data_IF_431940053263
#
_entry.id   IF_431940053263
#
_cell.length_a   1.000
_cell.length_b   1.000
_cell.length_c   1.000
_cell.angle_alpha   90.00
_cell.angle_beta   90.00
_cell.angle_gamma   90.00
#
_symmetry.space_group_name_H-M   'P 1'
#
loop_
_entity.id
_entity.type
_entity.pdbx_description
1 polymer ?
#
# COMPACT_ATOMS: atom_id res chain seq x y z
N UNK A 1 -2.15 20.61 6.27
CA UNK A 1 -1.05 21.62 4.78
C UNK A 1 -2.05 21.93 3.74
N UNK A 2 -1.76 23.26 3.29
CA UNK A 2 -2.30 24.15 2.43
C UNK A 2 -1.64 23.08 1.29
N UNK A 3 -2.51 23.26 0.02
CA UNK A 3 -2.25 22.49 -1.64
C UNK A 3 -0.94 23.51 -1.54
N UNK A 4 -0.53 24.76 -1.49
CA UNK A 4 0.45 25.48 -1.98
C UNK A 4 1.61 25.38 -1.18
N UNK A 5 1.66 25.15 0.04
CA UNK A 5 2.68 25.18 1.28
C UNK A 5 3.03 23.93 0.53
N UNK A 6 2.52 22.63 -0.33
CA UNK A 6 3.06 21.57 -0.49
C UNK A 6 3.81 21.74 -2.16
N UNK A 7 3.02 22.36 -2.79
CA UNK A 7 3.18 22.92 -4.09
C UNK A 7 4.65 23.54 -4.55
N UNK A 8 4.50 24.83 -3.82
CA UNK A 8 5.35 25.31 -3.96
C UNK A 8 7.39 25.10 -3.95
N UNK A 9 7.69 24.31 -2.65
CA UNK A 9 9.11 23.44 -2.37
C UNK A 9 9.23 22.48 -3.20
N UNK A 10 7.64 21.63 -3.56
CA UNK A 10 7.58 20.88 -4.78
C UNK A 10 8.64 21.13 -5.99
N UNK A 11 7.91 22.33 -6.43
CA UNK A 11 8.25 22.71 -7.90
C UNK A 11 9.61 23.95 -7.96
N UNK A 12 9.72 24.07 -6.81
CA UNK A 12 11.06 24.44 -6.76
C UNK A 12 12.56 23.57 -7.01
N UNK A 13 12.32 22.03 -6.21
CA UNK A 13 13.23 20.92 -6.28
C UNK A 13 12.82 20.57 -7.69
N UNK A 14 11.86 19.89 -7.87
CA UNK A 14 11.77 18.55 -8.95
C UNK A 14 10.57 19.20 -10.54
N UNK A 15 11.01 20.45 -10.91
CA UNK A 15 10.44 21.03 -11.79
C UNK A 15 9.97 20.39 -13.29
N UNK A 16 10.65 19.28 -13.20
CA UNK A 16 10.69 18.83 -15.00
C UNK A 16 10.42 17.28 -14.34
N UNK A 17 10.53 16.42 -13.58
CA UNK A 17 10.38 15.33 -12.71
C UNK A 17 9.11 15.13 -12.05
N UNK A 18 8.30 15.74 -11.90
CA UNK A 18 7.58 15.54 -10.61
C UNK A 18 6.57 15.19 -11.39
N UNK A 19 6.21 13.88 -10.38
CA UNK A 19 4.38 13.49 -11.34
C UNK A 19 3.28 13.40 -9.61
N UNK A 20 2.09 13.49 -10.21
CA UNK A 20 1.28 13.30 -9.38
C UNK A 20 0.41 12.03 -9.52
N UNK A 21 0.43 11.87 -8.04
CA UNK A 21 0.13 10.15 -7.78
C UNK A 21 -1.69 10.15 -7.11
N UNK A 22 -2.79 10.32 -6.91
CA UNK A 22 -4.09 9.67 -6.45
C UNK A 22 -3.60 8.81 -5.59
N UNK A 23 -3.34 8.85 -4.47
CA UNK A 23 -3.30 7.59 -3.21
C UNK A 23 -4.95 7.44 -3.34
N UNK A 24 -5.06 6.10 -2.55
CA UNK A 24 -6.23 5.66 -2.07
C UNK A 24 -7.52 5.25 -3.34
N UNK A 25 -7.34 5.18 -4.24
CA UNK A 25 -7.82 4.66 -5.50
C UNK A 25 -8.38 3.68 -5.44
N UNK A 26 -9.04 2.74 -6.01
CA UNK A 26 -8.46 0.71 -6.02
C UNK A 26 -7.75 1.04 -7.27
N UNK A 27 -7.79 1.94 -8.41
CA UNK A 27 -6.74 2.01 -9.81
C UNK A 27 -5.58 2.85 -9.71
N UNK A 28 -4.45 2.60 -10.48
CA UNK A 28 -3.42 3.39 -10.31
C UNK A 28 -3.70 4.39 -11.41
N UNK A 29 -3.55 5.96 -10.66
CA UNK A 29 -3.91 6.96 -11.57
C UNK A 29 -2.32 7.87 -11.19
N UNK A 30 -1.94 8.39 -12.59
CA UNK A 30 -0.96 9.21 -12.40
C UNK A 30 -0.99 10.40 -13.47
N UNK A 31 -0.34 11.51 -13.30
CA UNK A 31 -0.30 12.21 -13.93
C UNK A 31 0.99 13.29 -14.30
N UNK A 32 1.18 14.03 -15.33
CA UNK A 32 2.41 15.05 -15.32
C UNK A 32 2.14 15.87 -14.24
N UNK A 33 3.04 16.81 -13.65
CA UNK A 33 3.26 17.34 -12.64
C UNK A 33 3.06 18.70 -13.58
N UNK A 34 3.43 19.50 -15.25
CA UNK A 34 3.69 20.60 -15.65
C UNK A 34 1.82 20.90 -16.19
N UNK A 35 1.85 22.28 -16.09
CA UNK A 35 0.62 22.75 -16.77
C UNK A 35 0.18 22.44 -18.03
N UNK A 36 -0.96 23.14 -18.41
CA UNK A 36 -2.00 23.22 -19.99
C UNK A 36 -0.78 23.52 -21.15
N UNK A 37 0.48 24.59 -20.24
CA UNK A 37 1.42 24.91 -21.18
C UNK A 37 0.83 25.47 -22.63
N UNK A 38 -0.53 26.29 -22.95
CA UNK A 38 -0.97 26.88 -24.27
C UNK A 38 0.17 27.87 -24.72
N UNK A 39 0.92 28.55 -24.00
CA UNK A 39 1.83 29.31 -24.69
C UNK A 39 3.07 28.92 -25.82
N UNK A 40 3.32 27.41 -25.62
CA UNK A 40 3.81 26.58 -26.43
C UNK A 40 3.13 25.62 -27.08
N UNK A 41 2.11 25.66 -27.15
CA UNK A 41 1.07 24.89 -28.03
C UNK A 41 1.25 25.24 -29.54
N UNK A 42 1.98 23.79 -29.81
CA UNK A 42 2.05 23.90 -31.57
C UNK A 42 3.09 23.86 -31.77
N UNK A 43 3.91 24.47 -30.95
CA UNK A 43 5.43 24.93 -31.35
C UNK A 43 6.47 23.25 -31.29
N UNK A 44 6.15 22.56 -30.78
CA UNK A 44 7.07 21.08 -30.53
C UNK A 44 8.31 21.60 -29.99
N UNK A 45 7.88 22.25 -29.15
CA UNK A 45 9.14 22.96 -27.38
C UNK A 45 8.48 21.97 -26.13
N UNK A 46 7.51 21.30 -26.39
CA UNK A 46 7.14 20.94 -24.97
C UNK A 46 7.85 19.40 -24.58
N UNK A 47 8.67 19.58 -23.64
CA UNK A 47 9.22 18.07 -22.72
C UNK A 47 8.53 17.00 -22.68
N UNK A 48 8.27 15.80 -22.68
CA UNK A 48 8.22 14.86 -22.62
C UNK A 48 8.05 13.70 -21.54
N UNK A 49 9.34 14.11 -20.69
CA UNK A 49 9.82 13.97 -19.60
C UNK A 49 8.94 13.55 -18.11
N UNK A 50 7.97 14.45 -18.23
CA UNK A 50 7.73 14.80 -16.99
C UNK A 50 5.85 13.52 -17.20
N UNK A 51 5.81 13.58 -18.80
CA UNK A 51 5.01 12.36 -19.46
C UNK A 51 5.15 10.92 -18.37
N UNK A 52 6.52 10.49 -19.44
CA UNK A 52 7.40 9.40 -19.67
C UNK A 52 7.62 8.98 -17.90
N UNK A 53 7.80 10.06 -16.80
CA UNK A 53 8.19 9.32 -15.79
C UNK A 53 6.38 9.19 -15.09
N UNK A 54 5.60 9.74 -15.90
CA UNK A 54 4.52 9.99 -14.55
C UNK A 54 3.99 8.03 -15.27
N UNK A 55 4.01 7.94 -16.49
CA UNK A 55 3.97 6.42 -17.35
C UNK A 55 4.89 5.21 -16.49
N UNK A 56 6.04 5.34 -16.40
CA UNK A 56 6.98 4.59 -15.43
C UNK A 56 6.36 4.42 -14.08
N UNK A 57 5.74 5.48 -13.91
CA UNK A 57 5.93 5.79 -12.18
C UNK A 57 4.27 4.59 -12.04
N UNK A 58 3.39 5.03 -13.10
CA UNK A 58 2.02 4.02 -12.99
C UNK A 58 2.36 2.87 -13.12
N UNK A 59 3.58 2.48 -13.86
CA UNK A 59 3.59 0.63 -14.07
C UNK A 59 4.36 -0.40 -13.02
N UNK A 60 5.30 1.00 -12.09
CA UNK A 60 5.64 0.35 -10.92
C UNK A 60 5.34 0.59 -9.36
N UNK A 61 4.01 1.40 -9.50
CA UNK A 61 2.63 1.17 -8.73
C UNK A 61 2.24 -0.16 -8.77
N UNK A 62 1.74 -0.17 -10.07
CA UNK A 62 0.47 -1.23 -10.64
C UNK A 62 1.56 -2.76 -9.93
N UNK A 63 2.96 -2.66 -10.06
CA UNK A 63 3.66 -4.35 -10.16
C UNK A 63 3.62 -4.33 -8.25
N UNK A 64 3.97 -3.03 -8.11
CA UNK A 64 4.09 -3.21 -6.32
C UNK A 64 2.96 -3.70 -5.65
N UNK A 65 1.81 -2.90 -6.12
CA UNK A 65 0.19 -3.30 -5.35
C UNK A 65 0.15 -5.05 -5.83
N UNK A 66 0.48 -5.45 -7.13
CA UNK A 66 -0.13 -6.80 -7.62
C UNK A 66 0.82 -7.95 -6.54
N UNK A 67 2.41 -7.54 -6.70
CA UNK A 67 3.02 -8.67 -5.89
C UNK A 67 2.64 -7.99 -3.87
N UNK A 68 2.21 -6.81 -3.68
CA UNK A 68 1.38 -7.14 -2.56
C UNK A 68 0.82 -7.72 -1.94
N UNK A 69 -0.52 -7.58 -3.12
CA UNK A 69 -1.68 -8.91 -3.18
C UNK A 69 -1.58 -10.16 -2.86
N UNK A 70 -0.54 -10.46 -3.75
CA UNK A 70 -0.36 -11.74 -4.08
C UNK A 70 0.86 -12.54 -3.00
N UNK A 71 1.68 -11.57 -2.30
CA UNK A 71 2.17 -11.83 -0.74
C UNK A 71 1.30 -11.59 0.37
N UNK A 72 0.30 -11.26 0.20
CA UNK A 72 -1.07 -10.77 1.58
C UNK A 72 -2.16 -11.76 1.13
N UNK A 73 -2.36 -12.52 0.34
CA UNK A 73 -3.39 -13.27 0.08
C UNK A 73 -3.81 -14.35 1.28
N UNK A 74 -2.56 -14.93 2.04
CA UNK A 74 -2.95 -15.68 3.00
C UNK A 74 -1.76 -15.11 4.21
N UNK A 75 -2.46 -14.10 5.04
CA UNK A 75 -1.05 -13.28 5.89
C UNK A 75 -1.40 -14.56 7.61
N UNK A 76 -0.35 -14.67 7.78
CA UNK A 76 -0.23 -15.00 9.12
C UNK A 76 -1.29 -14.76 10.40
N UNK A 77 -2.03 -15.24 10.43
CA UNK A 77 -3.02 -14.60 11.68
C UNK A 77 -1.57 -13.84 12.97
N UNK A 78 -2.12 -12.80 13.07
CA UNK A 78 -1.24 -12.43 14.39
C UNK A 78 -2.07 -13.41 15.36
N UNK A 79 -1.25 -13.97 16.18
CA UNK A 79 -1.09 -14.72 17.36
C UNK A 79 -1.78 -14.12 18.78
N UNK A 80 -1.94 -12.64 18.22
CA UNK A 80 -2.37 -11.49 19.55
C UNK A 80 -3.53 -11.16 19.86
N UNK A 81 -3.98 -12.05 20.98
CA UNK A 81 -5.39 -12.02 21.74
C UNK A 81 -4.52 -10.08 21.78
N UNK A 82 -5.69 -9.48 21.66
CA UNK A 82 -5.92 -8.06 22.20
C UNK A 82 -7.17 -8.71 23.73
N UNK A 83 -6.13 -9.24 24.60
CA UNK A 83 -7.23 -8.81 25.88
C UNK A 83 -6.85 -7.70 26.16
N UNK A 84 -7.01 -6.65 26.50
CA UNK A 84 -7.46 -5.06 26.65
C UNK A 84 -6.66 -5.17 28.05
N UNK A 85 -5.44 -4.21 28.58
CA UNK A 85 -5.01 -3.85 29.17
C UNK A 85 -3.52 -4.59 29.23
N UNK A 86 -2.05 -3.72 29.55
CA UNK A 86 -1.07 -4.27 30.10
C UNK A 86 -0.96 -4.48 31.37
N UNK A 87 -1.64 -5.50 31.80
CA UNK A 87 -1.60 -5.49 33.48
C UNK A 87 -2.27 -7.45 33.93
N UNK A 88 -2.60 -7.65 33.00
CA UNK A 88 -2.81 -9.21 33.10
C UNK A 88 -1.44 -10.02 32.83
N UNK A 89 -1.22 -10.24 34.66
CA UNK A 89 0.02 -11.17 34.73
C UNK A 89 -0.88 -12.54 33.84
N UNK A 90 0.59 -13.06 33.02
CA UNK A 90 0.54 -14.38 32.07
C UNK A 90 0.16 -15.33 33.41
N UNK A 91 -1.04 -16.08 33.61
CA UNK A 91 -1.11 -17.42 34.20
C UNK A 91 -0.44 -18.22 33.99
N UNK A 92 0.78 -19.31 33.84
CA UNK A 92 1.21 -20.01 33.48
C UNK A 92 0.67 -21.42 34.36
N UNK A 93 -0.36 -21.14 35.39
CA UNK A 93 -0.68 -22.43 36.08
C UNK A 93 -1.72 -23.15 35.43
N UNK A 94 -2.26 -22.13 34.91
CA UNK A 94 -3.95 -22.90 33.96
C UNK A 94 -3.56 -23.59 32.92
N UNK A 95 -3.17 -25.18 32.95
CA UNK A 95 -2.92 -25.78 31.68
C UNK A 95 -4.37 -25.86 30.89
N UNK A 96 -5.81 -25.34 31.22
CA UNK A 96 -6.75 -25.77 30.73
C UNK A 96 -6.85 -24.18 29.59
N UNK A 97 -5.76 -23.70 29.38
CA UNK A 97 -5.64 -22.45 28.33
C UNK A 97 -5.26 -23.10 27.21
N UNK A 98 -4.32 -24.30 27.40
CA UNK A 98 -3.29 -24.72 26.58
C UNK A 98 -3.78 -25.93 25.40
N UNK A 99 -5.20 -26.48 26.36
CA UNK A 99 -5.88 -27.35 25.40
C UNK A 99 -6.74 -27.26 24.99
N UNK A 100 -7.42 -25.81 25.39
CA UNK A 100 -7.91 -25.45 24.04
C UNK A 100 -8.17 -24.49 23.27
N UNK A 101 -6.32 -24.08 23.03
CA UNK A 101 -5.96 -23.57 21.82
C UNK A 101 -5.44 -25.33 21.06
N UNK A 102 -5.26 -25.92 21.45
CA UNK A 102 -5.07 -26.84 20.74
C UNK A 102 -6.09 -27.79 20.07
N UNK A 103 -7.14 -27.96 20.66
CA UNK A 103 -8.66 -28.20 20.43
C UNK A 103 -8.99 -27.36 19.43
N UNK A 104 -8.66 -26.21 19.64
CA UNK A 104 -9.19 -24.81 18.10
C UNK A 104 -8.12 -25.27 16.79
N UNK A 105 -6.79 -25.73 17.06
CA UNK A 105 -6.15 -25.76 15.93
C UNK A 105 -6.40 -27.35 15.27
N UNK A 106 -7.01 -28.30 15.77
CA UNK A 106 -7.42 -28.99 15.15
C UNK A 106 -8.10 -29.19 14.12
N UNK A 107 -7.73 -28.35 12.90
CA UNK A 107 -8.75 -28.43 11.70
C UNK A 107 -7.99 -29.40 10.35
N UNK A 108 -7.06 -29.79 10.48
CA UNK A 108 -6.98 -31.01 9.96
C UNK A 108 -7.54 -32.36 10.85
N UNK A 109 -9.14 -32.90 10.53
CA UNK A 109 -9.84 -33.90 10.66
C UNK A 109 -9.59 -34.25 9.53
N UNK A 110 -8.71 -35.08 8.82
CA UNK A 110 -9.38 -36.42 7.86
C UNK A 110 -10.23 -36.94 7.94
N UNK A 111 -11.46 -36.61 7.04
CA UNK A 111 -12.39 -37.33 6.40
C UNK A 111 -12.10 -38.68 5.92
N UNK A 112 -11.21 -39.81 7.05
CA UNK A 112 -11.39 -41.08 6.42
C UNK A 112 -12.69 -42.02 6.81
N UNK A 113 -13.32 -41.75 6.00
CA UNK A 113 -15.02 -42.70 5.80
C UNK A 113 -14.82 -43.15 4.37
N UNK A 114 -14.62 -44.61 4.16
CA UNK A 114 -14.52 -45.82 2.90
C UNK A 114 -15.15 -45.02 1.82
#
# INVERSE_FOLDING_TARGET
MYHDQGLAPFKALAMEEGVNYTAGLPIVRTSPAHGTAYDIAGKNMASEDSFRQALYTALDIYRCRKFYKEATVNPLRKQYFDKGGDNEKLDLTKDDAIDSIWKKSNIYKTDSKN
#
